data_IF_324573909012
#
_entry.id   IF_324573909012
#
_cell.length_a   1.000
_cell.length_b   1.000
_cell.length_c   1.000
_cell.angle_alpha   90.00
_cell.angle_beta   90.00
_cell.angle_gamma   90.00
#
_symmetry.space_group_name_H-M   'P 1'
#
loop_
_entity.id
_entity.type
_entity.pdbx_description
1 polymer ?
#
# COMPACT_ATOMS: atom_id res chain seq x y z
N UNK A 1 -24.63 1.79 -11.15
CA UNK A 1 -24.96 1.66 -9.31
C UNK A 1 -23.34 2.24 -9.09
N UNK A 2 -23.21 2.89 -8.19
CA UNK A 2 -21.90 3.30 -7.86
C UNK A 2 -21.40 2.13 -6.77
N UNK A 3 -20.23 1.41 -6.93
CA UNK A 3 -19.56 0.32 -6.16
C UNK A 3 -19.39 0.48 -4.82
N UNK A 4 -19.38 0.26 -3.59
CA UNK A 4 -18.36 1.00 -2.69
C UNK A 4 -16.27 0.86 -3.17
N UNK A 5 -16.21 0.35 -4.26
CA UNK A 5 -14.76 0.74 -4.74
C UNK A 5 -14.90 2.32 -5.43
N UNK A 6 -16.31 2.71 -6.34
CA UNK A 6 -16.43 3.82 -6.77
C UNK A 6 -16.18 5.33 -5.53
N UNK A 7 -16.96 4.61 -4.35
CA UNK A 7 -16.39 5.63 -3.55
C UNK A 7 -15.41 5.91 -3.14
N UNK A 8 -14.27 4.89 -3.05
CA UNK A 8 -12.87 4.94 -2.60
C UNK A 8 -12.03 5.36 -3.73
N UNK A 9 -12.52 5.09 -5.18
CA UNK A 9 -11.96 6.22 -6.43
C UNK A 9 -12.19 7.86 -6.20
N UNK A 10 -13.45 8.13 -5.55
CA UNK A 10 -14.02 9.41 -6.04
C UNK A 10 -13.15 9.99 -4.80
N UNK A 11 -13.03 9.52 -3.18
CA UNK A 11 -11.75 10.04 -2.21
C UNK A 11 -10.50 10.33 -2.70
N UNK A 12 -9.93 9.23 -3.51
CA UNK A 12 -8.47 9.59 -4.06
C UNK A 12 -8.57 10.28 -4.88
N UNK A 13 -9.21 10.38 -5.57
CA UNK A 13 -9.10 11.81 -6.92
C UNK A 13 -9.43 13.17 -6.28
N UNK A 14 -10.54 13.59 -4.93
CA UNK A 14 -10.78 14.49 -4.57
C UNK A 14 -8.95 14.90 -3.11
N UNK A 15 -8.93 13.93 -2.87
CA UNK A 15 -7.47 13.85 -2.33
C UNK A 15 -6.36 14.59 -3.34
N UNK A 16 -6.20 14.24 -4.47
CA UNK A 16 -5.42 14.12 -5.27
C UNK A 16 -5.25 15.90 -5.58
N UNK A 17 -6.94 16.20 -5.84
CA UNK A 17 -7.10 17.38 -6.27
C UNK A 17 -6.80 18.40 -5.33
N UNK A 18 -5.89 17.96 -3.57
CA UNK A 18 -5.81 19.14 -2.89
C UNK A 18 -4.71 19.39 -2.91
N UNK A 19 -3.86 18.39 -3.48
CA UNK A 19 -2.02 17.98 -3.12
C UNK A 19 -1.43 18.96 -3.94
N UNK A 20 -1.04 19.11 -3.75
CA UNK A 20 0.45 20.22 -4.34
C UNK A 20 1.05 18.30 -5.47
N UNK A 21 1.39 18.52 -6.84
CA UNK A 21 1.69 17.38 -7.60
C UNK A 21 3.28 17.26 -7.39
N UNK A 22 4.02 17.99 -6.86
CA UNK A 22 5.46 17.24 -6.01
C UNK A 22 5.19 16.98 -4.88
N UNK A 23 3.93 16.98 -4.02
CA UNK A 23 4.19 16.02 -2.84
C UNK A 23 4.12 14.86 -2.66
N UNK A 24 4.76 13.87 -1.94
CA UNK A 24 5.36 12.58 -1.84
C UNK A 24 3.42 12.17 -1.37
N UNK A 25 3.02 12.61 -0.59
CA UNK A 25 1.38 11.77 -0.77
C UNK A 25 1.08 12.09 -2.01
N UNK A 26 0.84 12.90 -2.83
CA UNK A 26 -0.01 13.05 -4.11
C UNK A 26 0.73 11.62 -4.79
N UNK A 27 1.90 12.01 -4.85
CA UNK A 27 2.69 10.84 -5.54
C UNK A 27 2.59 9.16 -5.57
N UNK A 28 2.39 9.05 -4.42
CA UNK A 28 1.48 7.46 -3.83
C UNK A 28 0.27 7.58 -4.16
N UNK A 29 -0.68 8.73 -3.83
CA UNK A 29 -2.25 8.47 -4.09
C UNK A 29 -1.93 8.15 -5.42
N UNK A 30 -1.56 8.74 -6.33
CA UNK A 30 -1.50 8.38 -7.75
C UNK A 30 -1.71 7.33 -8.41
N UNK A 31 -0.33 6.48 -7.65
CA UNK A 31 0.00 5.40 -7.89
C UNK A 31 -0.91 3.94 -7.81
N UNK A 32 -1.37 4.55 -6.33
CA UNK A 32 -2.64 3.59 -5.78
C UNK A 32 -3.85 3.72 -6.12
N UNK A 33 -4.09 4.72 -6.62
CA UNK A 33 -5.48 5.27 -7.35
C UNK A 33 -5.41 4.55 -9.05
N UNK A 34 -4.00 4.22 -9.82
CA UNK A 34 -4.37 3.48 -10.42
C UNK A 34 -4.56 2.07 -10.59
N UNK A 35 -3.85 1.36 -9.41
CA UNK A 35 -4.19 0.14 -9.15
C UNK A 35 -5.37 -0.23 -8.49
N UNK A 36 -6.37 0.90 -7.32
CA UNK A 36 -7.21 0.74 -7.28
C UNK A 36 -8.17 0.74 -8.31
N UNK A 37 -7.99 1.49 -9.67
CA UNK A 37 -8.69 1.76 -10.94
C UNK A 37 -8.99 0.20 -11.67
N UNK A 38 -7.64 -0.15 -11.29
CA UNK A 38 -6.97 -1.68 -12.04
C UNK A 38 -8.24 -2.28 -11.39
N UNK A 39 -8.39 -2.71 -10.04
CA UNK A 39 -8.70 -3.14 -9.55
C UNK A 39 -10.06 -3.83 -9.79
N UNK A 40 -10.80 -2.38 -9.81
CA UNK A 40 -12.04 -2.25 -9.94
C UNK A 40 -12.12 -2.65 -11.56
N UNK A 41 -11.68 -2.38 -12.59
CA UNK A 41 -12.24 -2.74 -13.98
C UNK A 41 -11.90 -4.25 -13.67
N UNK A 42 -11.17 -5.33 -13.01
CA UNK A 42 -10.88 -6.67 -12.85
C UNK A 42 -12.20 -6.95 -12.57
N UNK A 43 -12.45 -6.60 -11.27
CA UNK A 43 -14.06 -7.04 -11.04
C UNK A 43 -15.21 -7.10 -11.33
N UNK A 44 -15.40 -5.93 -12.45
CA UNK A 44 -15.99 -5.68 -13.61
C UNK A 44 -15.80 -7.11 -14.73
N UNK A 45 -14.70 -7.80 -14.76
CA UNK A 45 -14.57 -9.13 -15.82
C UNK A 45 -15.10 -10.26 -15.30
N UNK A 46 -15.28 -10.30 -13.70
CA UNK A 46 -15.87 -11.74 -13.64
C UNK A 46 -14.63 -12.79 -13.16
N UNK A 47 -13.50 -12.19 -12.71
CA UNK A 47 -12.23 -12.96 -12.65
C UNK A 47 -12.12 -13.05 -11.05
N UNK A 48 -12.71 -12.52 -10.22
CA UNK A 48 -12.25 -13.23 -8.97
C UNK A 48 -13.77 -14.46 -8.67
N UNK A 49 -13.06 -15.58 -7.96
CA UNK A 49 -13.79 -16.54 -7.72
C UNK A 49 -14.97 -15.86 -6.74
N UNK A 50 -14.80 -15.23 -5.77
CA UNK A 50 -15.80 -14.12 -5.30
C UNK A 50 -15.27 -12.80 -4.63
N UNK A 51 -15.97 -12.34 -6.01
CA UNK A 51 -15.96 -10.74 -6.11
C UNK A 51 -16.39 -9.81 -5.01
N UNK A 52 -17.42 -10.66 -4.10
CA UNK A 52 -17.36 -9.67 -3.25
C UNK A 52 -16.61 -9.60 -1.89
N UNK A 53 -15.66 -10.97 -1.80
CA UNK A 53 -14.64 -11.17 -0.71
C UNK A 53 -13.38 -10.07 -1.46
N UNK A 54 -13.47 -9.75 -2.54
CA UNK A 54 -12.10 -8.97 -3.30
C UNK A 54 -12.70 -7.62 -3.13
N UNK A 55 -13.98 -7.42 -3.52
CA UNK A 55 -14.58 -5.55 -3.26
C UNK A 55 -14.24 -5.19 -1.53
N UNK A 56 -14.51 -6.39 -0.35
CA UNK A 56 -14.17 -6.04 1.26
C UNK A 56 -13.00 -5.76 1.12
N UNK A 57 -12.05 -6.97 0.67
CA UNK A 57 -11.00 -6.53 0.81
C UNK A 57 -10.00 -5.27 0.34
N UNK A 58 -10.15 -4.52 -1.07
CA UNK A 58 -9.99 -3.75 -1.88
C UNK A 58 -10.37 -2.63 -0.94
N UNK A 59 -11.54 -2.40 -0.48
CA UNK A 59 -11.97 -0.87 0.63
C UNK A 59 -11.61 -1.17 1.53
N UNK A 60 -11.62 -2.10 2.40
CA UNK A 60 -10.81 -2.31 3.46
C UNK A 60 -9.17 -1.33 3.58
N UNK A 61 -8.73 -2.40 2.52
CA UNK A 61 -6.89 -1.75 2.21
C UNK A 61 -6.78 -0.15 2.18
N UNK A 62 -7.70 0.59 1.32
CA UNK A 62 -8.10 1.36 0.78
C UNK A 62 -8.57 2.10 2.02
N UNK A 63 -9.21 1.80 2.70
CA UNK A 63 -9.77 2.67 3.93
C UNK A 63 -8.33 2.92 5.17
N UNK A 64 -7.52 1.89 4.91
CA UNK A 64 -6.50 2.04 6.34
C UNK A 64 -5.47 3.18 5.42
N UNK A 65 -4.89 3.47 4.04
CA UNK A 65 -4.43 4.40 3.58
C UNK A 65 -4.99 5.55 3.90
N UNK A 66 -6.66 5.97 3.68
CA UNK A 66 -6.93 6.96 3.77
C UNK A 66 -7.37 7.74 5.29
N UNK A 67 -7.57 6.64 6.08
CA UNK A 67 -7.74 6.87 7.83
C UNK A 67 -6.03 7.79 8.10
N UNK A 68 -5.34 7.21 7.45
CA UNK A 68 -3.74 7.54 8.08
C UNK A 68 -3.49 8.88 7.60
N UNK A 69 -4.27 9.59 6.01
CA UNK A 69 -4.46 10.70 5.83
C UNK A 69 -5.05 11.52 6.87
N UNK A 70 -6.54 11.14 6.42
CA UNK A 70 -7.20 11.78 7.30
C UNK A 70 -6.77 12.05 8.91
N UNK A 71 -5.93 11.05 9.97
CA UNK A 71 -4.70 11.60 10.64
C UNK A 71 -4.59 12.52 11.17
N UNK A 72 -3.16 12.41 9.93
CA UNK A 72 -2.52 13.63 9.82
C UNK A 72 -3.35 14.65 9.29
N UNK A 73 -4.46 15.03 8.67
CA UNK A 73 -4.87 16.42 8.46
C UNK A 73 -5.65 16.61 9.84
N UNK A 74 -6.29 15.78 10.66
CA UNK A 74 -6.74 16.17 12.27
C UNK A 74 -5.43 16.06 13.31
N UNK A 75 -4.53 16.25 12.80
CA UNK A 75 -3.38 17.04 13.73
C UNK A 75 -3.08 15.68 14.24
N UNK A 76 -3.61 14.55 14.65
CA UNK A 76 -3.17 13.37 15.12
C UNK A 76 -1.91 12.55 14.55
N UNK A 77 -1.71 11.65 15.13
CA UNK A 77 -0.43 11.09 15.01
C UNK A 77 -1.26 9.49 13.90
N UNK A 78 -0.22 9.47 12.87
CA UNK A 78 -0.67 8.46 11.86
C UNK A 78 -0.14 7.27 12.52
N UNK A 79 -0.08 5.45 12.38
CA UNK A 79 0.71 4.83 11.76
C UNK A 79 2.12 4.93 11.94
N UNK A 80 3.18 4.54 12.55
CA UNK A 80 4.13 4.51 12.44
C UNK A 80 5.26 4.50 11.41
N UNK A 81 4.26 3.14 10.15
CA UNK A 81 4.89 2.76 9.41
C UNK A 81 4.33 4.10 7.78
N UNK A 82 3.46 4.95 7.87
CA UNK A 82 3.18 6.05 7.40
C UNK A 82 4.43 7.46 7.91
N UNK A 83 4.20 7.41 8.62
CA UNK A 83 5.05 8.61 9.21
C UNK A 83 6.01 9.39 8.68
N UNK A 84 7.15 8.60 8.11
CA UNK A 84 8.08 9.01 6.93
C UNK A 84 8.07 9.60 5.96
N UNK A 85 6.40 9.25 5.48
CA UNK A 85 6.36 9.57 4.11
C UNK A 85 5.95 11.18 4.30
N UNK A 86 4.96 11.35 5.66
CA UNK A 86 4.32 12.55 5.80
C UNK A 86 5.16 13.55 5.78
N UNK A 87 6.50 13.01 6.88
CA UNK A 87 7.43 14.21 7.57
C UNK A 87 8.17 14.77 6.47
N UNK A 88 8.43 13.71 5.18
CA UNK A 88 9.24 13.66 4.14
C UNK A 88 8.51 14.23 2.77
N UNK A 89 7.39 14.46 2.80
CA UNK A 89 6.61 14.46 1.83
C UNK A 89 6.74 15.93 0.75
N UNK A 90 7.27 16.67 1.15
CA UNK A 90 7.42 17.94 0.84
C UNK A 90 9.21 18.30 0.43
N UNK A 91 10.27 17.11 0.89
CA UNK A 91 11.76 17.28 0.91
C UNK A 91 12.36 17.61 -0.10
N UNK A 92 13.01 18.53 -0.48
CA UNK A 92 13.58 18.64 -2.31
C UNK A 92 14.42 17.62 -2.58
N UNK A 93 15.20 16.97 -1.64
CA UNK A 93 16.56 15.93 -2.08
C UNK A 93 15.54 14.25 -2.06
N UNK A 94 13.91 14.37 -2.05
CA UNK A 94 13.72 13.48 -1.78
C UNK A 94 12.95 12.64 -3.64
N UNK A 95 12.95 11.91 -4.26
CA UNK A 95 12.88 11.57 -5.69
C UNK A 95 11.10 11.06 -5.78
N UNK A 96 10.58 10.96 -6.56
CA UNK A 96 8.79 10.96 -6.67
C UNK A 96 9.30 9.09 -6.19
N UNK A 97 9.75 8.72 -7.37
CA UNK A 97 10.02 6.68 -7.04
C UNK A 97 10.00 6.65 -5.15
N UNK A 98 11.12 7.53 -4.98
CA UNK A 98 11.87 6.80 -3.11
C UNK A 98 10.35 7.42 -2.08
N UNK A 99 9.11 8.30 -2.81
CA UNK A 99 7.53 8.55 -2.14
C UNK A 99 6.93 7.33 -2.51
N UNK A 100 6.55 6.67 -4.12
CA UNK A 100 5.96 5.47 -3.90
C UNK A 100 6.74 4.46 -3.46
N UNK A 101 7.72 4.54 -3.32
CA UNK A 101 8.15 3.07 -2.40
C UNK A 101 8.15 2.62 -1.30
N UNK A 102 7.99 4.24 -0.50
CA UNK A 102 7.96 4.43 0.63
C UNK A 102 6.35 3.69 1.16
N UNK A 103 5.18 4.61 0.23
CA UNK A 103 4.05 4.37 0.67
C UNK A 103 3.65 3.16 0.16
N UNK A 104 4.15 2.39 -1.23
CA UNK A 104 3.75 1.20 -1.39
C UNK A 104 4.52 0.48 -0.14
N UNK A 105 5.90 0.07 0.88
CA UNK A 105 6.08 -0.14 1.85
C UNK A 105 4.95 -0.25 3.16
N UNK A 106 5.13 1.15 3.89
CA UNK A 106 3.62 1.12 4.29
C UNK A 106 2.14 0.07 4.24
N UNK A 107 2.00 0.61 2.98
CA UNK A 107 0.25 0.12 2.46
C UNK A 107 0.61 -1.54 2.69
N UNK A 108 1.45 -1.78 1.83
CA UNK A 108 2.03 -3.49 1.76
C UNK A 108 2.34 -3.67 2.63
N UNK A 109 3.47 -3.39 3.52
CA UNK A 109 3.78 -4.00 4.32
C UNK A 109 3.42 -3.82 5.62
N UNK A 110 2.69 -3.24 5.87
CA UNK A 110 1.89 -3.07 7.27
C UNK A 110 -0.25 -3.13 7.09
N UNK A 111 -0.54 -2.48 6.07
CA UNK A 111 -1.98 -2.07 6.21
C UNK A 111 -2.50 -3.00 5.41
N UNK A 112 -2.05 -3.89 4.60
CA UNK A 112 -2.34 -5.19 3.95
C UNK A 112 -2.89 -6.30 5.11
N UNK A 113 -1.79 -6.32 5.74
CA UNK A 113 -2.08 -7.60 7.02
C UNK A 113 -3.22 -7.45 7.73
N UNK A 114 -3.54 -5.73 8.13
CA UNK A 114 -4.57 -5.47 9.08
C UNK A 114 -6.05 -6.01 7.66
N UNK A 115 -5.99 -4.98 6.39
CA UNK A 115 -6.91 -5.43 5.92
C UNK A 115 -7.51 -6.59 5.84
N UNK A 116 -6.62 -7.63 5.68
CA UNK A 116 -7.28 -9.24 5.25
C UNK A 116 -7.53 -9.48 6.87
N UNK A 117 -6.82 -9.28 7.86
CA UNK A 117 -8.16 -9.60 9.47
C UNK A 117 -9.07 -8.73 9.67
N UNK A 118 -9.39 -7.83 9.43
CA UNK A 118 -10.42 -6.91 9.39
C UNK A 118 -11.72 -7.44 7.78
N UNK A 119 -11.39 -8.02 6.80
CA UNK A 119 -12.25 -8.63 6.22
C UNK A 119 -12.37 -9.86 6.47
N UNK A 120 -11.60 -11.09 7.00
CA UNK A 120 -11.90 -11.98 7.45
C UNK A 120 -13.16 -11.88 8.38
N UNK A 121 -12.87 -10.56 9.41
CA UNK A 121 -14.08 -10.75 10.64
C UNK A 121 -15.29 -10.08 10.12
N UNK A 122 -15.27 -9.26 8.68
CA UNK A 122 -16.32 -8.65 8.35
C UNK A 122 -17.14 -9.57 7.71
N UNK A 123 -16.46 -10.59 6.91
CA UNK A 123 -17.36 -11.52 6.04
C UNK A 123 -17.19 -12.92 7.15
N UNK A 124 -16.95 -12.88 8.29
CA UNK A 124 -17.39 -14.13 9.11
C UNK A 124 -16.54 -15.26 8.52
N UNK A 125 -15.54 -15.16 7.68
CA UNK A 125 -14.56 -16.41 7.54
C UNK A 125 -13.22 -16.14 7.89
N UNK A 126 -12.20 -17.00 7.63
CA UNK A 126 -10.99 -17.76 7.73
C UNK A 126 -9.86 -16.81 6.75
N UNK A 127 -8.78 -16.57 7.03
CA UNK A 127 -7.37 -16.07 6.03
C UNK A 127 -7.21 -16.87 4.42
N UNK A 128 -7.64 -18.74 5.16
CA UNK A 128 -7.51 -19.24 4.14
C UNK A 128 -8.76 -19.43 2.92
N UNK A 129 -9.98 -18.43 3.04
CA UNK A 129 -11.12 -18.42 2.13
C UNK A 129 -11.04 -17.33 1.56
N UNK A 130 -10.26 -16.74 1.65
CA UNK A 130 -9.42 -15.24 1.30
C UNK A 130 -8.27 -15.25 0.33
N UNK A 131 -7.29 -16.31 0.20
CA UNK A 131 -6.45 -16.92 -0.37
C UNK A 131 -6.09 -16.66 -1.95
N UNK A 132 -7.72 -16.99 -2.60
CA UNK A 132 -7.41 -17.14 -4.07
C UNK A 132 -8.17 -15.59 -4.09
N UNK A 133 -8.55 -14.71 -3.32
CA UNK A 133 -8.69 -13.40 -4.30
C UNK A 133 -7.83 -12.68 -3.86
N UNK A 134 -6.80 -13.31 -2.64
CA UNK A 134 -5.38 -12.09 -2.35
C UNK A 134 -4.42 -12.31 -3.40
N UNK A 135 -4.52 -13.88 -4.20
CA UNK A 135 -3.69 -13.79 -5.08
C UNK A 135 -3.54 -13.38 -6.79
N UNK A 136 -5.16 -13.18 -6.52
CA UNK A 136 -5.39 -12.94 -8.00
C UNK A 136 -5.20 -11.42 -8.01
N UNK A 137 -4.92 -10.44 -6.82
CA UNK A 137 -4.78 -8.86 -6.67
C UNK A 137 -3.80 -9.17 -6.98
N UNK A 138 -2.77 -10.01 -6.38
CA UNK A 138 -1.09 -9.89 -6.34
C UNK A 138 -0.45 -10.38 -7.72
N UNK A 139 -0.77 -10.72 -8.22
CA UNK A 139 -1.07 -11.46 -9.81
C UNK A 139 -1.23 -10.05 -10.67
N UNK A 140 -2.34 -9.39 -10.70
CA UNK A 140 -2.76 -7.74 -11.25
C UNK A 140 -1.60 -7.14 -11.04
N UNK A 141 -0.76 -6.76 -9.50
CA UNK A 141 -0.08 -5.80 -9.19
C UNK A 141 1.50 -6.19 -9.87
N UNK A 142 1.20 -7.54 -9.70
CA UNK A 142 2.75 -7.81 -10.61
C UNK A 142 2.56 -7.06 -11.92
N UNK A 143 1.48 -7.56 -12.58
CA UNK A 143 1.29 -6.82 -13.99
C UNK A 143 1.32 -5.69 -14.22
N UNK A 144 1.17 -4.72 -13.13
CA UNK A 144 1.45 -3.49 -13.07
C UNK A 144 3.02 -2.87 -12.50
N UNK A 145 3.32 -3.61 -12.16
CA UNK A 145 4.70 -3.28 -11.59
C UNK A 145 5.89 -2.44 -12.54
N UNK A 146 5.58 -3.29 -14.04
CA UNK A 146 6.87 -2.73 -14.85
C UNK A 146 6.28 -1.02 -15.45
N UNK A 147 5.21 -0.96 -15.69
CA UNK A 147 4.02 0.32 -15.92
C UNK A 147 4.17 1.62 -14.83
N UNK A 148 4.33 1.29 -13.48
CA UNK A 148 4.09 2.05 -12.60
C UNK A 148 5.76 2.17 -12.59
N UNK A 149 6.62 1.30 -12.74
CA UNK A 149 8.55 1.84 -12.72
C UNK A 149 8.14 2.55 -13.70
N UNK A 150 8.21 2.26 -14.85
CA UNK A 150 8.02 3.70 -16.16
C UNK A 150 7.86 5.14 -16.01
N UNK A 151 6.59 4.89 -15.29
CA UNK A 151 6.00 6.41 -14.78
C UNK A 151 6.71 7.36 -14.15
N UNK A 152 7.48 6.49 -13.19
CA UNK A 152 8.18 7.20 -11.84
C UNK A 152 9.50 6.82 -12.25
N UNK A 153 10.02 6.56 -13.30
CA UNK A 153 11.06 6.94 -14.09
C UNK A 153 11.52 7.05 -15.35
N UNK A 154 11.02 8.13 -16.02
CA UNK A 154 11.02 8.10 -17.55
C UNK A 154 12.69 8.56 -17.67
N UNK A 155 13.24 7.93 -18.30
CA UNK A 155 14.57 8.48 -18.50
C UNK A 155 15.75 6.97 -19.13
N UNK A 156 16.09 7.34 -19.77
CA UNK A 156 17.34 6.30 -20.25
C UNK A 156 18.61 5.79 -19.58
N UNK A 157 17.85 5.79 -17.81
CA UNK A 157 18.71 5.67 -16.67
C UNK A 157 18.54 4.34 -16.24
N UNK A 158 17.99 3.25 -17.46
CA UNK A 158 17.94 1.94 -16.44
C UNK A 158 18.70 1.17 -16.58
N UNK A 159 20.08 1.77 -17.20
CA UNK A 159 21.14 0.86 -17.61
C UNK A 159 22.55 1.06 -16.74
N UNK A 160 22.44 1.70 -15.95
CA UNK A 160 23.38 2.07 -14.63
C UNK A 160 23.04 1.32 -13.10
N UNK A 161 23.73 0.15 -13.11
CA UNK A 161 23.28 -0.83 -11.89
C UNK A 161 23.65 0.30 -10.55
N UNK A 162 24.84 1.04 -11.25
CA UNK A 162 25.56 2.04 -9.50
C UNK A 162 24.54 3.08 -9.32
N UNK A 163 23.50 3.51 -9.75
CA UNK A 163 22.32 4.22 -9.90
C UNK A 163 21.51 3.88 -8.26
N UNK A 164 21.36 4.72 -7.62
CA UNK A 164 20.93 4.54 -5.80
C UNK A 164 19.53 4.17 -6.36
N UNK A 165 18.85 4.65 -7.20
CA UNK A 165 17.09 4.27 -7.07
C UNK A 165 16.88 3.12 -8.10
N UNK A 166 17.92 3.18 -9.23
CA UNK A 166 17.95 1.67 -9.92
C UNK A 166 18.14 0.60 -8.76
N UNK A 167 19.61 0.86 -8.14
CA UNK A 167 19.55 -0.15 -6.84
C UNK A 167 18.04 -0.50 -5.94
N UNK A 168 17.87 0.45 -5.07
CA UNK A 168 16.51 0.72 -4.91
C UNK A 168 15.21 0.02 -5.26
N UNK A 169 14.82 -0.08 -6.68
CA UNK A 169 14.24 -0.36 -7.48
C UNK A 169 14.63 -2.00 -7.54
N UNK A 170 15.55 -2.87 -7.67
CA UNK A 170 15.98 -4.03 -7.80
C UNK A 170 16.13 -4.68 -6.11
N UNK A 171 16.26 -3.85 -5.59
CA UNK A 171 16.27 -4.31 -3.71
C UNK A 171 14.70 -4.81 -3.19
N UNK A 172 13.76 -3.86 -3.76
CA UNK A 172 12.59 -4.05 -3.29
C UNK A 172 12.01 -4.51 -4.27
N UNK A 173 10.88 -5.92 -3.31
CA UNK A 173 10.19 -6.99 -4.53
C UNK A 173 8.65 -7.60 -3.77
N UNK A 174 7.70 -6.42 -4.30
CA UNK A 174 6.58 -6.64 -4.24
C UNK A 174 5.85 -7.92 -4.29
N UNK A 175 6.36 -8.78 -4.24
CA UNK A 175 5.95 -10.53 -4.27
C UNK A 175 6.82 -10.74 -2.77
N UNK A 176 7.80 -10.68 -2.31
CA UNK A 176 8.26 -11.02 -1.04
C UNK A 176 7.64 -10.04 -0.24
N UNK A 177 7.29 -8.67 -0.73
CA UNK A 177 6.20 -8.15 0.79
C UNK A 177 4.89 -8.69 0.94
N UNK A 178 4.05 -9.03 -0.54
CA UNK A 178 2.74 -9.52 -0.49
C UNK A 178 2.82 -10.92 0.62
N UNK A 179 4.24 -11.82 0.60
CA UNK A 179 4.09 -12.98 1.21
C UNK A 179 4.44 -12.44 2.73
N UNK A 180 5.25 -12.12 3.14
CA UNK A 180 5.28 -11.20 4.48
C UNK A 180 3.50 -10.79 4.71
N UNK A 181 3.35 -10.17 4.39
CA UNK A 181 1.88 -9.77 4.46
C UNK A 181 0.85 -10.75 4.91
N UNK A 182 0.67 -11.70 4.34
CA UNK A 182 0.19 -12.45 4.62
C UNK A 182 0.45 -13.96 5.24
N UNK A 183 1.90 -13.50 5.31
CA UNK A 183 1.89 -14.16 7.01
C UNK A 183 1.94 -13.90 7.84
N UNK A 184 1.52 -12.61 8.07
CA UNK A 184 1.45 -11.28 9.22
C UNK A 184 0.10 -11.89 9.51
N UNK A 185 -0.68 -11.39 8.54
CA UNK A 185 -2.18 -11.76 8.61
C UNK A 185 -2.67 -12.78 8.99
N UNK A 186 -2.01 -13.86 8.89
CA UNK A 186 -2.33 -15.44 9.41
C UNK A 186 -1.84 -15.46 10.65
N UNK A 187 -0.82 -15.18 11.50
CA UNK A 187 -0.15 -14.68 12.37
C UNK A 187 -1.26 -13.95 13.17
N UNK A 188 -1.52 -12.53 12.98
CA UNK A 188 -2.66 -11.88 13.33
C UNK A 188 -4.04 -12.41 14.01
N UNK A 189 -4.36 -13.63 12.69
CA UNK A 189 -5.65 -14.04 12.74
C UNK A 189 -5.29 -15.33 13.96
N UNK A 190 -4.20 -15.83 14.12
CA UNK A 190 -4.32 -16.70 15.15
C UNK A 190 -4.07 -16.30 16.55
N UNK A 191 -3.57 -15.46 16.78
CA UNK A 191 -3.45 -14.34 18.12
C UNK A 191 -4.50 -13.44 18.44
N UNK A 192 -5.88 -13.55 17.71
CA UNK A 192 -7.19 -12.73 17.92
C UNK A 192 -7.44 -13.38 18.85
N UNK A 193 -7.63 -14.25 19.61
CA UNK A 193 -8.02 -14.29 21.04
C UNK A 193 -7.39 -14.09 22.17
N UNK A 194 -6.06 -13.17 22.05
CA UNK A 194 -4.78 -12.68 22.48
C UNK A 194 -4.77 -11.10 22.06
N UNK A 195 -6.04 -10.12 22.72
CA UNK A 195 -5.43 -9.10 22.30
C UNK A 195 -4.01 -7.91 22.89
N UNK A 196 -3.86 -8.80 23.46
CA UNK A 196 -2.63 -7.65 24.44
C UNK A 196 -1.51 -8.55 23.34
N UNK A 197 -1.47 -9.92 22.52
CA UNK A 197 -0.43 -10.02 22.28
C UNK A 197 -0.44 -9.73 20.63
N UNK A 198 -1.23 -9.85 20.02
CA UNK A 198 -1.83 -9.17 19.00
C UNK A 198 -1.59 -7.41 18.60
N UNK A 199 -1.93 -6.89 19.42
CA UNK A 199 -1.80 -5.22 19.84
C UNK A 199 -0.04 -5.23 19.85
N UNK A 200 0.63 -5.60 20.60
CA UNK A 200 2.42 -6.11 20.61
C UNK A 200 2.95 -6.65 19.14
N UNK A 201 2.24 -7.60 18.53
CA UNK A 201 2.99 -8.27 16.94
C UNK A 201 2.39 -6.71 15.75
N UNK A 202 1.10 -6.38 15.96
CA UNK A 202 0.76 -5.05 15.47
C UNK A 202 1.33 -3.87 15.83
N UNK A 203 2.10 -3.68 16.77
CA UNK A 203 3.26 -2.35 16.78
C UNK A 203 4.38 -2.58 16.68
N UNK A 204 4.94 -3.83 16.88
CA UNK A 204 6.44 -3.97 16.02
C UNK A 204 6.32 -4.34 14.34
N UNK A 205 4.95 -4.94 13.67
CA UNK A 205 5.44 -4.54 12.28
C UNK A 205 4.89 -3.23 11.83
N UNK A 206 3.84 -2.44 12.53
CA UNK A 206 4.12 -0.66 12.28
C UNK A 206 5.77 -0.25 12.33
N UNK A 207 6.38 -0.48 13.52
CA UNK A 207 7.60 0.13 14.00
C UNK A 207 8.76 -0.17 12.89
N UNK A 208 8.33 -1.81 12.38
CA UNK A 208 9.52 -2.41 11.88
C UNK A 208 9.31 -1.62 10.20
N UNK A 209 8.14 -1.47 9.38
CA UNK A 209 7.74 -1.24 8.46
C UNK A 209 7.81 0.42 8.36
N UNK A 210 7.60 1.16 9.22
CA UNK A 210 8.57 2.74 9.27
C UNK A 210 10.02 2.65 9.45
N UNK A 211 10.79 1.91 9.82
CA UNK A 211 12.17 2.04 9.50
C UNK A 211 12.68 2.00 7.93
N UNK A 212 11.77 0.87 8.25
CA UNK A 212 12.53 0.42 6.55
C UNK A 212 11.51 1.93 5.23
N UNK A 213 10.98 2.54 5.82
CA UNK A 213 10.61 3.69 5.40
C UNK A 213 10.94 4.94 5.17
N UNK A 214 11.72 4.72 6.38
CA UNK A 214 13.02 6.25 6.97
C UNK A 214 14.19 5.86 5.76
N UNK A 215 14.58 4.41 5.61
CA UNK A 215 15.74 4.00 5.03
C UNK A 215 15.33 4.64 3.58
N UNK A 216 14.33 4.15 2.42
CA UNK A 216 13.45 4.50 1.58
C UNK A 216 13.41 6.13 1.46
N UNK A 217 13.17 6.67 2.27
CA UNK A 217 13.22 8.27 1.98
C UNK A 217 14.81 8.93 2.45
N UNK A 218 15.80 7.98 2.20
CA UNK A 218 17.40 8.96 2.38
C UNK A 218 17.17 9.98 1.24
N UNK A 219 17.20 11.05 1.67
CA UNK A 219 17.91 12.28 0.74
C UNK A 219 19.07 12.09 -0.25
N UNK A 220 18.49 11.59 -1.85
CA UNK A 220 19.66 11.65 -2.61
C UNK A 220 20.50 13.29 -2.79
N UNK A 221 21.64 13.62 -2.78
CA UNK A 221 22.30 14.50 -3.22
C UNK A 221 21.89 14.50 -4.87
N UNK A 222 22.03 16.28 -5.29
CA UNK A 222 21.42 16.70 -6.76
C UNK A 222 22.60 16.06 -7.73
#
# INVERSE_FOLDING_TARGET
>A
MDTPVDGVISRMRALDATLHPRDGVAVFNRVYLAVTEAVDRYVDTGRFADPHAAITLDVRFAQRYLEAVEAVAAERRPPACWRPLFQLRRHPGVRPLQFALAGINAHIGHDLALAVVDTCRTLGCVPADLEDEFDAVGDLLVSLEERIREDLMPGPDLLQIADPLTHLLGSWSLERARDAAWTAARALWALRELPDIAGEFTEHLDTAVGLAGRMLLTPLQR
#
